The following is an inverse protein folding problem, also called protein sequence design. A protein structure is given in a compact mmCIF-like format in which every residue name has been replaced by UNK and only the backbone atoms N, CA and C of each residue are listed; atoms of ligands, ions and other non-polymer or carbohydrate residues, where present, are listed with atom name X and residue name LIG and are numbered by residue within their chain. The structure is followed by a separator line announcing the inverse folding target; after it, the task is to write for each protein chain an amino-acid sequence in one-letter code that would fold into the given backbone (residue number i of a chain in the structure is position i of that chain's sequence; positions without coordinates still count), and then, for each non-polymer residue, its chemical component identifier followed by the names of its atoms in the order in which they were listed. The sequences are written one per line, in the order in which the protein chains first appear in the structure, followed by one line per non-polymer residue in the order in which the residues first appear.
data_IF_892123273668
#
_entry.id   IF_892123273668
#
_cell.length_a   1.000
_cell.length_b   1.000
_cell.length_c   1.000
_cell.angle_alpha   90.00
_cell.angle_beta   90.00
_cell.angle_gamma   90.00
#
_symmetry.space_group_name_H-M   'P 1'
#
loop_
_entity.id
_entity.type
_entity.pdbx_description
1 polymer ?
#
# COMPACT_ATOMS: atom_id res chain seq x y z
N UNK A 1 4.27 -17.22 -7.10
CA UNK A 1 4.16 -18.14 -5.77
C UNK A 1 5.22 -18.68 -5.22
N UNK A 2 5.95 -19.26 -6.52
CA UNK A 2 7.25 -20.49 -5.61
C UNK A 2 8.48 -19.64 -5.22
N UNK A 3 8.84 -18.42 -5.56
CA UNK A 3 9.63 -16.95 -5.12
C UNK A 3 9.27 -16.47 -3.32
N UNK A 4 7.86 -16.48 -3.36
CA UNK A 4 7.22 -15.42 -2.42
C UNK A 4 7.75 -16.48 -1.14
N UNK A 5 7.87 -17.88 -0.83
CA UNK A 5 8.05 -18.85 0.14
C UNK A 5 9.43 -18.96 0.34
N UNK A 6 10.32 -18.94 -0.59
CA UNK A 6 11.76 -19.09 -0.66
C UNK A 6 12.84 -18.18 -0.23
N UNK A 7 12.13 -16.85 -0.63
CA UNK A 7 12.73 -15.59 -0.24
C UNK A 7 12.86 -14.90 1.18
N UNK A 8 13.15 -14.78 2.15
CA UNK A 8 13.06 -14.28 3.16
C UNK A 8 12.79 -12.48 3.43
N UNK A 9 11.88 -12.36 2.79
CA UNK A 9 10.89 -11.24 2.80
C UNK A 9 9.82 -11.11 3.96
N UNK A 10 9.50 -10.09 3.63
CA UNK A 10 8.81 -9.96 5.14
C UNK A 10 7.24 -8.70 4.27
N UNK A 11 7.29 -8.60 3.54
CA UNK A 11 6.49 -7.13 3.02
C UNK A 11 6.37 -7.54 0.99
N UNK A 12 5.59 -7.58 0.54
CA UNK A 12 5.11 -7.50 -1.10
C UNK A 12 4.82 -6.62 -1.62
N UNK A 13 5.52 -5.77 -2.26
CA UNK A 13 4.58 -4.43 -3.16
C UNK A 13 3.15 -4.89 -4.21
N UNK A 14 2.33 -4.55 -4.39
CA UNK A 14 1.21 -4.35 -5.48
C UNK A 14 1.30 -3.36 -6.05
N UNK A 15 1.74 -3.42 -7.85
CA UNK A 15 1.55 -2.00 -8.46
C UNK A 15 0.60 -1.42 -8.71
N UNK A 16 0.92 0.01 -8.50
CA UNK A 16 -0.13 0.32 -9.48
C UNK A 16 -1.21 0.28 -10.57
N UNK A 17 -0.75 -0.60 -11.07
CA UNK A 17 -1.51 -0.95 -12.49
C UNK A 17 -2.90 -2.53 -11.53
N UNK A 18 -2.62 -2.65 -10.63
CA UNK A 18 -4.11 -3.53 -9.81
C UNK A 18 -4.49 -2.83 -8.96
N UNK A 19 -3.89 -1.45 -8.05
CA UNK A 19 -4.33 -0.72 -7.60
C UNK A 19 -5.04 0.51 -8.05
N UNK A 20 -5.44 0.99 -9.76
CA UNK A 20 -6.14 1.96 -10.08
C UNK A 20 -7.33 0.85 -10.78
N UNK A 21 -7.09 0.04 -11.22
CA UNK A 21 -8.39 -1.20 -11.22
C UNK A 21 -9.08 -1.24 -10.66
N UNK A 22 -9.06 -1.91 -8.97
CA UNK A 22 -9.92 -2.04 -8.21
C UNK A 22 -11.24 -1.41 -8.21
N UNK A 23 -11.44 0.12 -8.20
CA UNK A 23 -12.76 0.67 -8.64
C UNK A 23 -13.79 0.15 -9.31
N UNK A 24 -12.82 0.28 -11.03
CA UNK A 24 -13.43 -0.45 -11.78
C UNK A 24 -13.96 -1.83 -12.62
N UNK A 25 -12.73 -2.48 -12.21
CA UNK A 25 -12.61 -3.58 -12.52
C UNK A 25 -12.59 -4.92 -11.43
N UNK A 26 -14.07 -5.95 -11.48
CA UNK A 26 -14.27 -7.07 -10.58
C UNK A 26 -13.47 -8.07 -10.84
N UNK A 27 -12.41 -8.23 -11.70
CA UNK A 27 -11.22 -9.47 -11.82
C UNK A 27 -10.12 -8.45 -10.93
N UNK A 28 -9.96 -7.31 -11.45
CA UNK A 28 -8.63 -6.87 -10.35
C UNK A 28 -9.04 -6.67 -8.67
N UNK A 29 -10.08 -6.67 -8.35
CA UNK A 29 -10.69 -7.05 -6.78
C UNK A 29 -10.72 -8.18 -6.83
N UNK A 30 -10.60 -9.30 -7.01
CA UNK A 30 -10.44 -11.12 -7.15
C UNK A 30 -9.31 -11.08 -6.90
N UNK A 31 -8.56 -11.05 -7.87
CA UNK A 31 -7.13 -10.87 -7.73
C UNK A 31 -6.40 -10.02 -6.19
N UNK A 32 -6.80 -9.05 -5.95
CA UNK A 32 -6.56 -8.16 -4.74
C UNK A 32 -6.29 -9.13 -3.39
N UNK A 33 -7.60 -9.53 -3.31
CA UNK A 33 -8.33 -9.97 -2.17
C UNK A 33 -7.83 -11.47 -2.40
N UNK A 34 -7.26 -12.20 -3.42
CA UNK A 34 -6.72 -13.44 -3.23
C UNK A 34 -4.99 -12.87 -2.72
N UNK A 35 -4.45 -12.02 -3.04
CA UNK A 35 -3.27 -11.98 -2.73
C UNK A 35 -2.96 -11.64 -1.59
N UNK A 36 -3.96 -10.82 -1.13
CA UNK A 36 -4.28 -10.93 0.57
C UNK A 36 -4.10 -11.83 1.23
N UNK A 37 -5.25 -12.71 0.75
CA UNK A 37 -4.97 -14.16 1.61
C UNK A 37 -3.99 -14.73 0.89
N UNK A 38 -2.91 -14.71 0.56
CA UNK A 38 -1.97 -15.72 0.04
C UNK A 38 -0.77 -14.52 1.36
N UNK A 39 -0.89 -13.91 1.31
CA UNK A 39 0.16 -12.58 2.02
C UNK A 39 0.15 -12.55 3.36
N UNK A 40 -1.16 -13.11 3.76
CA UNK A 40 -1.14 -13.07 5.61
C UNK A 40 -0.87 -14.71 5.92
N UNK A 41 -1.55 -15.83 4.87
CA UNK A 41 -1.16 -17.09 4.77
C UNK A 41 0.68 -17.34 5.10
N UNK A 42 1.23 -16.57 4.36
CA UNK A 42 2.65 -16.74 4.26
C UNK A 42 3.12 -15.26 5.30
N UNK A 43 2.57 -14.91 6.12
CA UNK A 43 3.08 -14.02 7.20
C UNK A 43 3.74 -12.91 6.16
N UNK A 44 3.27 -12.21 4.83
CA UNK A 44 3.34 -11.39 4.60
C UNK A 44 2.76 -9.87 4.78
N UNK A 45 3.47 -8.80 4.57
CA UNK A 45 2.84 -7.59 4.83
C UNK A 45 2.54 -7.25 3.42
N UNK A 46 1.66 -6.31 2.75
CA UNK A 46 1.33 -5.65 1.37
C UNK A 46 1.41 -4.54 1.52
N UNK A 47 2.02 -3.47 0.77
CA UNK A 47 1.89 -2.19 0.50
C UNK A 47 1.24 -1.97 -0.95
N UNK A 48 0.40 -1.22 -1.07
CA UNK A 48 0.02 -0.89 -2.42
C UNK A 48 0.44 0.43 -2.86
N UNK A 49 0.99 0.58 -4.05
CA UNK A 49 1.70 1.68 -4.51
C UNK A 49 0.50 2.32 -5.71
N UNK A 50 0.98 3.62 -5.59
CA UNK A 50 -0.02 4.54 -6.83
C UNK A 50 -1.38 4.77 -6.10
N UNK A 51 -1.72 5.45 -4.97
CA UNK A 51 -2.87 5.18 -4.35
C UNK A 51 -2.81 7.07 -3.88
N UNK A 52 -4.06 7.00 -4.83
CA UNK A 52 -4.08 8.97 -5.28
C UNK A 52 -5.26 9.10 -4.50
N UNK A 53 -5.74 8.22 -4.74
CA UNK A 53 -7.83 8.89 -4.09
C UNK A 53 -8.10 8.25 -2.65
N UNK A 54 -9.11 9.45 -2.04
CA UNK A 54 -9.19 8.73 -0.54
C UNK A 54 -10.16 7.82 -1.20
N UNK A 55 -10.96 6.98 -2.04
CA UNK A 55 -11.72 6.01 -2.26
C UNK A 55 -10.85 4.64 -2.56
N UNK A 56 -9.65 5.27 -3.17
CA UNK A 56 -9.05 2.96 -3.48
C UNK A 56 -8.57 2.99 -2.01
N UNK A 57 -7.96 4.47 -1.14
CA UNK A 57 -7.41 4.27 -0.29
C UNK A 57 -8.28 3.26 0.94
N UNK A 58 -9.72 3.63 0.91
CA UNK A 58 -10.74 3.15 2.05
C UNK A 58 -11.09 2.02 1.32
N UNK A 59 -11.10 1.25 0.37
CA UNK A 59 -11.52 0.21 -0.48
C UNK A 59 -10.28 -0.82 -0.69
N UNK A 60 -8.86 -0.40 -0.38
CA UNK A 60 -7.70 -1.33 -0.11
C UNK A 60 -7.70 -1.44 1.53
N UNK A 61 -7.99 -0.47 2.15
CA UNK A 61 -7.95 -0.99 3.51
C UNK A 61 -8.80 -1.72 4.24
N UNK A 62 -10.42 -1.66 3.46
CA UNK A 62 -11.22 -2.69 3.91
C UNK A 62 -11.08 -4.06 3.02
N UNK A 63 -10.34 -4.27 2.30
CA UNK A 63 -9.73 -5.42 1.64
C UNK A 63 -8.68 -5.97 2.83
N UNK A 64 -8.00 -5.13 3.20
CA UNK A 64 -6.82 -5.62 4.31
C UNK A 64 -5.43 -5.80 3.73
N UNK A 65 -5.48 -4.52 3.21
CA UNK A 65 -3.98 -4.09 2.30
C UNK A 65 -3.42 -3.35 3.99
N UNK A 66 -2.05 -3.66 4.15
CA UNK A 66 -1.72 -3.22 5.46
C UNK A 66 -0.95 -1.57 5.26
N UNK A 67 -0.28 -1.30 3.95
CA UNK A 67 0.12 -0.21 3.82
C UNK A 67 -0.19 0.73 2.29
N UNK A 68 -0.13 1.90 2.66
CA UNK A 68 -0.76 2.66 1.23
C UNK A 68 0.33 3.74 0.35
N UNK A 69 1.02 3.41 -0.52
CA UNK A 69 1.96 4.48 -0.64
C UNK A 69 1.73 4.75 -1.97
N UNK A 70 1.34 6.46 -2.14
CA UNK A 70 1.34 7.06 -3.71
C UNK A 70 0.63 8.49 -2.99
N UNK A 71 0.70 9.24 -3.98
CA UNK A 71 0.33 10.73 -3.97
C UNK A 71 -0.73 11.39 -3.11
N UNK A 72 -1.75 10.61 -2.96
CA UNK A 72 -2.21 11.05 -2.04
C UNK A 72 -1.90 11.19 -0.15
N UNK A 73 -0.92 10.81 0.04
CA UNK A 73 0.05 10.73 1.16
C UNK A 73 0.87 11.68 1.30
N UNK A 74 1.93 11.53 -0.09
CA UNK A 74 3.36 12.36 -0.53
C UNK A 74 3.63 11.92 -2.16
N UNK A 75 3.92 12.83 -2.65
CA UNK A 75 4.94 12.67 -3.62
C UNK A 75 6.16 12.43 -3.15
N UNK A 76 7.38 11.53 -4.03
CA UNK A 76 8.64 11.59 -3.61
C UNK A 76 9.46 12.90 -4.09
N UNK A 77 10.15 13.35 -2.91
CA UNK A 77 10.48 14.40 -2.77
C UNK A 77 12.24 13.92 -2.09
N UNK A 78 13.04 15.65 -2.37
CA UNK A 78 14.26 15.10 -1.65
C UNK A 78 13.86 14.80 0.19
N UNK A 79 14.98 14.54 0.74
CA UNK A 79 15.12 13.75 2.20
C UNK A 79 14.97 15.15 2.93
N UNK A 80 15.57 16.52 2.42
CA UNK A 80 15.57 17.88 3.55
C UNK A 80 13.77 17.84 3.14
N UNK A 81 12.88 17.99 2.53
CA UNK A 81 11.31 18.74 2.07
C UNK A 81 10.95 17.55 3.07
N UNK A 82 11.41 15.78 3.23
CA UNK A 82 10.22 14.79 4.00
C UNK A 82 10.79 15.23 5.45
N UNK A 83 12.02 15.55 5.93
CA UNK A 83 12.16 16.03 6.93
C UNK A 83 11.47 17.55 7.85
N UNK A 84 11.44 18.14 7.35
CA UNK A 84 10.66 19.81 7.29
C UNK A 84 9.25 18.90 7.30
N UNK A 85 8.74 18.26 6.30
CA UNK A 85 7.32 17.88 6.41
C UNK A 85 7.15 17.19 7.89
N UNK A 86 7.81 15.96 8.08
CA UNK A 86 7.86 15.42 9.06
C UNK A 86 7.87 16.19 10.73
N UNK A 87 8.88 16.98 10.92
CA UNK A 87 8.18 17.91 11.96
C UNK A 87 7.71 18.41 12.01
N UNK A 88 7.14 19.31 11.08
CA UNK A 88 5.63 20.47 10.84
C UNK A 88 4.47 19.38 11.09
N UNK A 89 4.20 17.76 10.84
CA UNK A 89 3.24 16.74 11.61
C UNK A 89 3.93 16.59 13.33
N UNK A 90 4.96 16.33 13.23
CA UNK A 90 4.86 15.92 14.73
C UNK A 90 4.61 17.38 16.14
N UNK A 91 4.68 17.81 15.45
CA UNK A 91 4.69 19.31 16.34
C UNK A 91 2.99 19.87 16.36
N UNK A 92 2.36 18.81 15.23
CA UNK A 92 0.52 19.39 15.47
C UNK A 92 -0.19 18.33 16.18
N UNK A 93 0.78 17.10 16.72
CA UNK A 93 0.35 15.71 17.30
C UNK A 93 0.69 15.67 18.41
N UNK A 94 1.62 16.32 19.22
CA UNK A 94 1.86 16.98 21.01
C UNK A 94 1.99 15.41 21.05
N UNK A 95 3.40 14.51 20.67
CA UNK A 95 4.04 13.62 21.30
C UNK A 95 5.32 14.06 21.28
#
# INVERSE_FOLDING_TARGET
MTYLTSFPISTVKLDRSFVQAIEVDQTSRVVVKTLVGAAKTLNLRLVAEGVETASVAHALKDMGIDYLQGYLYGKAMPAAALIARFRALASRIQL
#
